data_IF_777369260697
#
_entry.id   IF_777369260697
#
_cell.length_a   1.000
_cell.length_b   1.000
_cell.length_c   1.000
_cell.angle_alpha   90.00
_cell.angle_beta   90.00
_cell.angle_gamma   90.00
#
_symmetry.space_group_name_H-M   'P 1'
#
loop_
_entity.id
_entity.type
_entity.pdbx_description
1 polymer ?
#
# COMPACT_ATOMS: atom_id res chain seq x y z
N UNK A 1 -28.80 -34.43 -22.83
CA UNK A 1 -30.70 -33.89 -22.69
C UNK A 1 -30.50 -33.49 -21.25
N UNK A 2 -30.27 -32.21 -20.94
CA UNK A 2 -30.09 -31.62 -19.89
C UNK A 2 -29.83 -29.77 -20.04
N UNK A 3 -30.85 -29.43 -19.34
CA UNK A 3 -31.46 -28.11 -19.76
C UNK A 3 -30.42 -27.11 -18.52
N UNK A 4 -29.30 -26.29 -19.27
CA UNK A 4 -29.48 -25.04 -18.79
C UNK A 4 -29.96 -24.39 -18.01
N UNK A 5 -30.86 -23.98 -17.13
CA UNK A 5 -31.52 -22.53 -17.10
C UNK A 5 -30.83 -21.33 -16.49
N UNK A 6 -30.26 -20.85 -17.13
CA UNK A 6 -29.55 -19.03 -17.24
C UNK A 6 -30.92 -18.01 -16.60
N UNK A 7 -30.56 -17.47 -15.23
CA UNK A 7 -31.00 -16.44 -14.91
C UNK A 7 -30.44 -15.25 -14.96
N UNK A 8 -31.75 -14.88 -15.86
CA UNK A 8 -31.51 -12.88 -16.06
C UNK A 8 -32.09 -12.10 -15.15
N UNK A 9 -31.10 -11.45 -14.31
CA UNK A 9 -31.96 -10.39 -13.83
C UNK A 9 -31.58 -9.11 -14.52
N UNK A 10 -33.76 -8.57 -15.53
CA UNK A 10 -33.67 -7.63 -15.50
C UNK A 10 -33.45 -6.30 -14.49
N UNK A 11 -32.47 -5.05 -14.32
CA UNK A 11 -32.90 -4.32 -13.80
C UNK A 11 -33.84 -2.89 -14.23
N UNK A 12 -34.90 -2.63 -14.46
CA UNK A 12 -35.97 -1.62 -14.63
C UNK A 12 -35.64 -0.20 -14.26
N UNK A 13 -35.12 0.67 -14.83
CA UNK A 13 -35.04 2.27 -14.39
C UNK A 13 -36.81 2.49 -14.47
N UNK A 14 -36.69 3.30 -13.35
CA UNK A 14 -37.67 4.63 -12.79
C UNK A 14 -37.41 5.69 -12.82
N UNK A 15 -37.56 6.72 -13.89
CA UNK A 15 -37.26 8.08 -14.08
C UNK A 15 -38.30 8.46 -12.81
N UNK A 16 -38.23 9.60 -12.29
CA UNK A 16 -38.52 10.89 -10.94
C UNK A 16 -37.78 11.26 -10.70
N UNK A 17 -38.42 12.95 -11.54
CA UNK A 17 -37.98 14.11 -11.68
C UNK A 17 -38.18 14.85 -10.51
N UNK A 18 -37.54 15.79 -9.81
CA UNK A 18 -37.74 17.11 -9.37
C UNK A 18 -37.50 17.17 -7.97
N UNK A 19 -36.72 18.94 -8.51
CA UNK A 19 -36.71 19.82 -7.92
C UNK A 19 -35.13 20.16 -6.81
N UNK A 20 -34.65 21.27 -7.17
CA UNK A 20 -33.50 22.29 -6.55
C UNK A 20 -33.92 22.79 -5.41
N UNK A 21 -33.48 22.63 -4.29
CA UNK A 21 -33.46 23.82 -3.25
C UNK A 21 -32.46 24.69 -3.60
N UNK A 22 -32.76 26.08 -3.34
CA UNK A 22 -32.14 27.54 -3.03
C UNK A 22 -30.95 27.63 -2.06
N UNK A 23 -29.89 28.23 -2.40
CA UNK A 23 -28.80 28.42 -2.43
C UNK A 23 -29.33 29.56 -0.32
N UNK A 24 -28.89 29.44 0.47
CA UNK A 24 -28.65 30.02 1.82
C UNK A 24 -27.58 30.59 2.04
N UNK A 25 -27.62 31.65 2.30
CA UNK A 25 -26.52 32.98 2.69
C UNK A 25 -25.10 32.49 3.39
N UNK A 26 -24.27 32.69 3.03
CA UNK A 26 -23.11 32.47 4.87
C UNK A 26 -23.01 33.79 5.22
N UNK A 27 -22.90 33.83 6.52
CA UNK A 27 -22.32 35.23 7.42
C UNK A 27 -21.15 35.20 7.00
N UNK A 28 -20.71 36.38 6.84
CA UNK A 28 -19.37 36.60 7.50
C UNK A 28 -18.64 36.78 8.95
N UNK A 29 -17.72 36.38 9.13
CA UNK A 29 -16.50 36.21 9.94
C UNK A 29 -15.92 37.65 10.42
N UNK A 30 -15.87 38.63 11.14
CA UNK A 30 -15.03 40.00 11.41
C UNK A 30 -13.46 39.52 11.52
N UNK A 31 -12.62 40.67 11.24
CA UNK A 31 -11.73 41.09 11.25
C UNK A 31 -11.21 41.03 12.69
N UNK A 32 -10.37 39.71 13.31
CA UNK A 32 -9.49 39.84 14.55
C UNK A 32 -8.14 40.73 14.25
N UNK A 33 -7.37 41.76 14.53
CA UNK A 33 -6.01 42.44 14.48
C UNK A 33 -5.35 42.24 15.00
N UNK A 34 -3.97 40.94 14.84
CA UNK A 34 -2.46 41.17 15.78
C UNK A 34 -2.19 41.43 15.05
N UNK A 35 -1.43 42.75 16.21
CA UNK A 35 0.01 43.66 16.41
C UNK A 35 1.41 42.91 16.15
N UNK A 36 1.91 43.00 15.61
CA UNK A 36 3.19 42.97 15.76
C UNK A 36 4.32 43.16 16.08
N UNK A 37 5.12 42.27 16.87
CA UNK A 37 6.59 43.09 17.16
C UNK A 37 8.14 41.82 17.16
N UNK A 38 8.94 42.70 16.45
CA UNK A 38 9.36 41.97 15.54
C UNK A 38 10.43 41.10 16.52
N UNK A 39 10.83 39.80 16.66
CA UNK A 39 12.07 39.22 17.17
C UNK A 39 13.14 38.83 16.54
N UNK A 40 14.17 38.95 16.43
CA UNK A 40 15.67 38.09 16.06
C UNK A 40 15.34 37.32 15.09
N UNK A 41 16.37 37.66 14.24
CA UNK A 41 17.13 36.48 13.17
C UNK A 41 18.19 35.44 14.16
N UNK A 42 17.48 34.14 13.93
CA UNK A 42 18.20 33.07 13.80
C UNK A 42 18.19 32.19 12.94
N UNK A 43 19.32 32.16 12.39
CA UNK A 43 20.39 31.35 11.08
C UNK A 43 19.79 30.01 11.26
N UNK A 44 19.19 29.79 10.04
CA UNK A 44 18.73 27.92 9.98
C UNK A 44 19.63 27.54 9.05
N UNK A 45 20.69 26.68 9.26
CA UNK A 45 21.28 25.96 8.44
C UNK A 45 20.08 25.10 7.29
N UNK A 46 20.05 25.00 6.25
CA UNK A 46 19.18 24.05 5.71
C UNK A 46 19.60 22.93 5.59
N UNK A 47 19.15 21.85 6.53
CA UNK A 47 19.60 20.18 6.17
C UNK A 47 18.50 19.73 5.57
N UNK A 48 18.79 19.32 4.30
CA UNK A 48 17.98 18.17 3.44
C UNK A 48 17.43 16.99 4.87
N UNK A 49 16.21 16.70 4.49
CA UNK A 49 15.32 15.89 5.45
C UNK A 49 16.51 14.61 4.89
N UNK A 50 16.69 14.07 5.87
CA UNK A 50 17.26 12.48 5.64
C UNK A 50 16.07 11.51 5.60
N UNK A 51 16.56 10.56 4.95
CA UNK A 51 15.80 9.09 4.56
C UNK A 51 15.88 8.86 5.99
N UNK A 52 14.71 8.64 6.57
CA UNK A 52 14.61 7.55 7.64
C UNK A 52 14.84 6.30 6.85
N UNK A 53 16.51 5.61 7.78
CA UNK A 53 16.47 4.16 7.77
C UNK A 53 15.88 3.71 8.32
N UNK A 54 14.92 2.26 8.20
CA UNK A 54 14.12 1.91 8.64
C UNK A 54 15.07 0.98 9.67
N UNK A 55 14.37 1.72 11.48
CA UNK A 55 15.14 1.24 12.36
C UNK A 55 15.78 -0.54 12.67
N UNK A 56 16.60 -0.90 12.42
CA UNK A 56 17.52 -1.68 12.80
C UNK A 56 16.97 -2.68 13.84
N UNK A 57 16.01 -3.61 13.17
CA UNK A 57 15.13 -4.64 13.78
C UNK A 57 16.62 -6.04 14.15
N UNK A 58 15.91 -7.01 15.16
CA UNK A 58 16.76 -7.65 15.79
C UNK A 58 17.38 -8.68 14.08
N UNK A 59 18.43 -8.98 14.61
CA UNK A 59 19.05 -9.81 13.35
C UNK A 59 18.31 -11.36 12.73
N UNK A 60 18.14 -11.14 11.48
CA UNK A 60 17.23 -11.99 11.31
C UNK A 60 17.58 -13.33 11.33
N UNK A 61 16.84 -14.28 12.01
CA UNK A 61 16.79 -15.65 12.18
C UNK A 61 16.45 -16.40 10.66
N UNK A 62 18.18 -17.00 11.23
CA UNK A 62 18.06 -17.79 9.68
C UNK A 62 18.27 -19.65 10.75
N UNK A 63 17.30 -20.10 9.48
CA UNK A 63 17.27 -21.56 10.59
C UNK A 63 17.93 -22.81 9.43
N UNK A 64 19.03 -23.73 9.83
CA UNK A 64 19.73 -24.58 9.25
C UNK A 64 19.42 -24.94 8.17
N UNK A 65 17.66 -24.94 8.17
CA UNK A 65 17.21 -25.62 6.13
C UNK A 65 16.87 -24.16 5.68
N UNK A 66 17.34 -22.71 6.09
CA UNK A 66 17.38 -21.47 4.93
C UNK A 66 18.92 -21.48 4.55
N UNK A 67 19.88 -21.93 5.47
CA UNK A 67 21.12 -21.73 5.58
C UNK A 67 21.61 -22.78 4.40
N UNK A 68 21.28 -24.19 4.64
CA UNK A 68 21.07 -24.50 3.18
C UNK A 68 20.94 -24.56 1.84
N UNK A 69 19.93 -23.56 1.52
CA UNK A 69 18.95 -23.03 0.51
C UNK A 69 19.95 -22.24 -0.75
N UNK A 70 20.61 -23.22 -1.78
CA UNK A 70 21.16 -22.77 -3.03
C UNK A 70 20.89 -20.71 -3.12
N UNK A 71 21.69 -19.65 -3.13
CA UNK A 71 21.12 -18.74 -3.58
C UNK A 71 21.06 -18.40 -4.71
N UNK A 72 19.86 -17.18 -5.26
CA UNK A 72 19.56 -17.41 -6.21
C UNK A 72 19.02 -15.87 -6.40
N UNK A 73 19.51 -14.84 -6.85
CA UNK A 73 19.16 -13.19 -6.86
C UNK A 73 18.27 -13.20 -7.98
N UNK A 74 18.69 -13.95 -9.00
CA UNK A 74 17.38 -13.70 -10.35
C UNK A 74 16.40 -14.43 -10.35
N UNK A 75 16.08 -15.21 -9.15
CA UNK A 75 14.65 -15.96 -8.65
C UNK A 75 13.51 -14.75 -8.23
N UNK A 76 12.19 -15.04 -8.57
CA UNK A 76 10.98 -14.24 -8.34
C UNK A 76 10.81 -13.63 -7.12
N UNK A 77 9.95 -12.86 -6.84
CA UNK A 77 9.89 -12.36 -5.54
C UNK A 77 8.31 -12.28 -5.33
N UNK A 78 7.81 -12.50 -4.64
CA UNK A 78 6.14 -12.75 -3.92
C UNK A 78 5.74 -11.28 -3.98
N UNK A 79 4.90 -10.88 -4.51
CA UNK A 79 4.30 -9.52 -3.88
C UNK A 79 2.89 -9.76 -3.94
N UNK A 80 2.15 -10.08 -2.19
CA UNK A 80 1.07 -10.72 -1.88
C UNK A 80 0.27 -9.40 -1.75
N UNK A 81 -1.36 -9.38 -2.39
CA UNK A 81 -2.10 -8.15 -2.09
C UNK A 81 -3.32 -8.24 -1.43
N UNK A 82 -3.18 -7.66 -0.34
CA UNK A 82 -4.12 -8.06 1.23
C UNK A 82 -5.05 -6.98 0.24
N UNK A 83 -6.87 -6.86 0.51
CA UNK A 83 -7.55 -5.71 0.69
C UNK A 83 -8.54 -6.04 2.45
N UNK A 84 -9.05 -6.28 2.52
CA UNK A 84 -10.24 -6.18 3.84
C UNK A 84 -9.48 -7.57 4.96
N UNK A 85 -9.31 -7.35 6.04
CA UNK A 85 -8.94 -8.44 6.99
C UNK A 85 -10.16 -8.41 8.07
N UNK A 86 -11.06 -9.42 7.82
CA UNK A 86 -11.94 -9.17 8.60
C UNK A 86 -12.56 -10.60 9.04
N UNK A 87 -14.13 -10.99 9.56
CA UNK A 87 -14.27 -11.91 10.47
C UNK A 87 -14.08 -13.60 9.16
N UNK A 88 -14.06 -12.96 7.69
CA UNK A 88 -14.38 -14.23 7.04
C UNK A 88 -13.32 -14.10 5.82
N UNK A 89 -13.34 -15.36 5.11
CA UNK A 89 -12.44 -15.04 3.80
C UNK A 89 -13.85 -14.69 2.78
N UNK A 90 -13.31 -13.87 1.74
CA UNK A 90 -14.35 -13.84 0.78
C UNK A 90 -13.21 -13.05 -0.42
N UNK A 91 -13.96 -13.36 -1.65
CA UNK A 91 -13.24 -12.08 -2.91
C UNK A 91 -12.73 -11.19 -1.58
N UNK A 92 -11.68 -10.84 -2.20
CA UNK A 92 -10.90 -9.80 -1.67
C UNK A 92 -11.28 -9.26 0.20
N UNK A 93 -11.41 -10.71 0.60
CA UNK A 93 -11.35 -10.59 2.15
C UNK A 93 -10.52 -11.97 2.79
N UNK A 94 -9.68 -11.54 3.89
CA UNK A 94 -8.90 -12.67 4.19
C UNK A 94 -9.29 -12.67 5.92
N UNK A 95 -9.89 -14.02 6.41
CA UNK A 95 -10.01 -13.82 7.61
C UNK A 95 -8.92 -13.50 8.33
N UNK A 96 -9.07 -13.07 9.42
CA UNK A 96 -7.94 -12.72 10.09
C UNK A 96 -7.02 -13.72 11.26
N UNK A 97 -7.48 -15.09 11.44
CA UNK A 97 -6.91 -16.06 12.14
C UNK A 97 -6.07 -16.86 10.78
N UNK A 98 -6.75 -16.19 9.24
CA UNK A 98 -6.24 -17.29 8.29
C UNK A 98 -4.95 -15.98 7.90
N UNK A 99 -4.95 -14.84 8.52
CA UNK A 99 -3.97 -13.70 8.02
C UNK A 99 -2.75 -14.19 9.10
N UNK A 100 -2.73 -14.15 10.20
CA UNK A 100 -1.95 -14.65 11.11
C UNK A 100 -1.09 -16.01 10.95
N UNK A 101 -1.67 -16.39 9.97
CA UNK A 101 -1.35 -18.23 10.01
C UNK A 101 -0.85 -17.73 8.53
N UNK A 102 -1.29 -16.99 8.12
CA UNK A 102 -0.18 -16.71 6.60
C UNK A 102 1.30 -15.52 6.74
N UNK A 103 1.08 -15.11 8.17
CA UNK A 103 2.22 -14.38 8.50
C UNK A 103 3.06 -15.68 9.03
N UNK A 104 2.65 -16.60 9.77
CA UNK A 104 3.31 -17.52 10.19
C UNK A 104 4.28 -18.36 9.31
N UNK A 105 3.53 -18.93 8.62
CA UNK A 105 3.36 -19.79 7.03
C UNK A 105 4.67 -19.11 6.26
N UNK A 106 4.16 -18.33 5.98
CA UNK A 106 5.20 -17.39 5.26
C UNK A 106 7.01 -17.34 6.02
N UNK A 107 6.67 -16.48 7.43
CA UNK A 107 8.53 -16.60 8.02
C UNK A 107 8.53 -17.91 7.80
N UNK A 108 7.87 -18.84 8.40
CA UNK A 108 8.73 -20.43 8.26
C UNK A 108 9.49 -20.74 7.45
N UNK A 109 8.54 -20.80 6.25
CA UNK A 109 9.47 -20.56 4.55
C UNK A 109 10.50 -19.51 4.56
N UNK A 110 11.00 -19.09 5.27
CA UNK A 110 12.13 -18.05 5.42
C UNK A 110 12.03 -16.95 4.42
N UNK A 111 11.10 -16.33 4.24
CA UNK A 111 10.88 -15.14 4.06
C UNK A 111 10.73 -13.93 4.72
N UNK A 112 10.89 -13.15 4.28
CA UNK A 112 11.20 -11.64 5.16
C UNK A 112 10.54 -10.37 4.51
N UNK A 113 9.29 -9.48 5.19
CA UNK A 113 9.00 -8.03 3.92
C UNK A 113 10.10 -7.41 4.02
N UNK A 114 9.94 -7.13 2.24
CA UNK A 114 10.51 -5.84 1.62
C UNK A 114 9.81 -4.91 1.24
N UNK A 115 9.74 -3.93 1.56
CA UNK A 115 8.82 -2.70 0.39
C UNK A 115 9.53 -2.52 -1.27
N UNK A 116 8.72 -2.09 -1.87
CA UNK A 116 8.49 -1.60 -3.27
C UNK A 116 9.74 -0.80 -3.69
N UNK A 117 10.10 0.00 -3.05
CA UNK A 117 11.17 0.66 -2.93
C UNK A 117 12.30 0.56 -2.49
N UNK A 118 12.26 -0.69 -1.15
CA UNK A 118 13.73 -1.28 -1.56
C UNK A 118 13.89 -2.28 -2.79
N UNK A 119 12.79 -2.77 -3.55
CA UNK A 119 13.15 -3.33 -4.52
C UNK A 119 13.79 -2.64 -5.36
N UNK A 120 13.06 -1.28 -5.57
CA UNK A 120 13.18 -0.34 -6.90
C UNK A 120 14.78 0.16 -6.71
N UNK A 121 15.41 0.41 -5.40
CA UNK A 121 16.58 0.74 -5.30
C UNK A 121 17.78 -0.66 -5.03
N UNK A 122 17.37 -2.00 -5.45
CA UNK A 122 18.34 -2.96 -5.49
C UNK A 122 18.67 -3.06 -3.78
N UNK A 123 17.86 -2.89 -2.78
CA UNK A 123 18.75 -2.97 -1.23
C UNK A 123 17.46 -3.92 -0.99
N UNK A 124 18.13 -4.79 -1.08
CA UNK A 124 17.32 -6.77 -0.81
C UNK A 124 18.25 -7.01 0.41
N UNK A 125 18.47 -6.62 1.37
CA UNK A 125 19.82 -6.51 2.37
C UNK A 125 19.36 -8.03 3.11
N UNK A 126 19.32 -9.19 2.62
CA UNK A 126 18.75 -10.10 3.68
C UNK A 126 19.88 -11.17 4.03
N UNK A 127 20.25 -12.00 5.21
CA UNK A 127 20.81 -12.87 5.29
C UNK A 127 20.67 -14.23 4.32
N UNK A 128 22.35 -14.84 4.09
CA UNK A 128 21.92 -15.78 3.35
C UNK A 128 21.08 -17.35 3.57
N UNK A 129 20.31 -17.47 2.26
CA UNK A 129 18.97 -18.40 2.35
C UNK A 129 18.15 -17.94 2.78
N UNK A 130 17.92 -16.79 2.86
CA UNK A 130 16.04 -16.23 3.03
C UNK A 130 16.01 -15.32 2.08
N UNK A 131 14.31 -14.94 1.80
CA UNK A 131 13.61 -14.48 0.62
C UNK A 131 13.61 -13.25 0.77
N UNK A 132 12.97 -12.35 -0.38
CA UNK A 132 12.23 -10.97 0.01
C UNK A 132 10.70 -11.43 -0.10
N UNK A 133 9.72 -10.90 0.43
CA UNK A 133 8.59 -10.97 0.20
C UNK A 133 7.65 -9.38 0.48
N UNK A 134 6.90 -9.02 -0.81
CA UNK A 134 6.42 -7.77 -0.77
C UNK A 134 5.21 -8.16 0.21
N UNK A 135 4.29 -7.11 0.97
CA UNK A 135 3.00 -7.18 1.57
C UNK A 135 2.21 -5.65 1.05
N UNK A 136 1.23 -5.89 0.15
CA UNK A 136 0.68 -4.49 -0.32
C UNK A 136 -0.91 -4.81 0.24
N UNK A 137 -1.23 -3.75 0.84
CA UNK A 137 -3.13 -3.38 1.38
C UNK A 137 -3.34 -2.27 0.49
N UNK A 138 -3.97 -2.95 -0.14
CA UNK A 138 -4.62 -1.97 -0.70
C UNK A 138 -6.20 -1.08 -0.11
N UNK A 139 -7.04 0.04 -0.86
CA UNK A 139 -7.92 0.30 -0.31
C UNK A 139 -7.60 1.24 0.79
N UNK A 140 -6.94 1.17 1.72
CA UNK A 140 -6.80 1.71 2.74
C UNK A 140 -8.20 1.78 3.64
N UNK A 141 -8.79 0.45 4.06
CA UNK A 141 -9.89 0.03 4.81
C UNK A 141 -9.79 -0.10 6.41
N UNK A 142 -10.76 0.33 7.21
CA UNK A 142 -10.87 0.60 8.75
C UNK A 142 -10.52 -0.55 8.90
N UNK A 143 -10.35 -1.86 8.24
CA UNK A 143 -10.18 -3.44 8.61
C UNK A 143 -8.73 -3.35 8.47
N UNK A 144 -7.99 -3.03 7.89
CA UNK A 144 -6.22 -2.82 7.45
C UNK A 144 -5.62 -1.78 9.00
N UNK A 145 -6.29 -0.82 9.41
CA UNK A 145 -5.58 -0.01 10.18
C UNK A 145 -7.04 0.84 11.49
N UNK A 146 -7.13 0.23 12.34
CA UNK A 146 -8.16 1.06 13.31
C UNK A 146 -7.64 1.73 14.39
N UNK A 147 -8.14 2.36 14.91
CA UNK A 147 -8.17 3.00 16.22
C UNK A 147 -9.47 2.38 17.18
N UNK A 148 -9.12 1.95 18.47
CA UNK A 148 -10.08 1.84 19.46
C UNK A 148 -9.67 2.77 20.61
N UNK A 149 -10.66 3.30 21.15
CA UNK A 149 -10.25 4.05 22.67
C UNK A 149 -10.48 3.39 23.65
N UNK A 150 -9.74 3.02 24.79
CA UNK A 150 -9.65 2.30 25.82
C UNK A 150 -9.03 3.01 26.76
N UNK A 151 -10.09 3.22 28.09
CA UNK A 151 -9.57 4.12 29.56
C UNK A 151 -8.46 5.32 28.79
N UNK A 152 -9.64 6.23 27.91
CA UNK A 152 -9.64 7.29 27.58
C UNK A 152 -8.02 7.56 26.71
N UNK A 153 -7.59 6.26 26.04
CA UNK A 153 -6.30 6.61 25.33
C UNK A 153 -6.69 5.84 23.72
N UNK A 154 -5.88 6.44 22.83
CA UNK A 154 -6.51 5.88 21.76
C UNK A 154 -5.08 4.57 21.56
N UNK A 155 -5.56 3.50 20.84
CA UNK A 155 -4.60 2.25 20.93
C UNK A 155 -5.04 1.60 19.30
N UNK A 156 -4.14 1.20 18.91
CA UNK A 156 -4.32 -0.13 17.64
C UNK A 156 -5.35 -0.73 18.12
N UNK A 157 -6.74 -0.87 17.45
CA UNK A 157 -7.22 -2.33 17.25
C UNK A 157 -6.30 -3.36 16.93
N UNK A 158 -5.99 -4.22 17.85
CA UNK A 158 -5.45 -6.03 18.08
C UNK A 158 -6.15 -6.67 16.73
N UNK A 159 -7.54 -6.44 16.07
CA UNK A 159 -7.87 -7.21 15.43
C UNK A 159 -7.79 -6.54 14.03
N UNK A 160 -7.31 -5.44 13.71
CA UNK A 160 -6.87 -5.10 12.37
C UNK A 160 -5.81 -5.37 11.78
N UNK A 161 -5.65 -5.36 10.58
CA UNK A 161 -4.41 -5.83 10.05
C UNK A 161 -2.73 -5.40 10.41
N UNK A 162 -3.21 -3.88 10.77
CA UNK A 162 -1.82 -3.72 11.24
C UNK A 162 -1.60 -4.04 12.79
N UNK A 163 -2.79 -3.97 13.67
CA UNK A 163 -2.60 -4.42 15.09
C UNK A 163 -2.17 -6.57 15.19
N UNK A 164 -2.85 -7.00 14.13
CA UNK A 164 -2.26 -8.64 13.78
C UNK A 164 -0.61 -8.34 13.52
N UNK A 165 0.01 -7.49 12.68
CA UNK A 165 1.37 -7.57 12.03
C UNK A 165 1.93 -6.54 13.33
N UNK A 166 1.46 -6.38 14.03
CA UNK A 166 2.38 -5.23 15.35
C UNK A 166 2.36 -6.80 16.48
N UNK A 167 1.45 -7.12 16.49
CA UNK A 167 1.29 -8.43 17.49
C UNK A 167 2.35 -9.69 17.16
N UNK A 168 2.39 -10.09 16.20
CA UNK A 168 3.54 -11.36 14.89
C UNK A 168 4.93 -10.37 15.65
N UNK A 169 5.63 -9.09 15.32
CA UNK A 169 6.42 -8.65 15.81
C UNK A 169 6.89 -8.96 17.39
N UNK A 170 5.69 -8.78 18.03
CA UNK A 170 6.56 -9.26 19.27
C UNK A 170 6.88 -10.38 19.91
N UNK A 171 6.92 -11.50 18.79
CA UNK A 171 7.66 -13.00 18.68
C UNK A 171 8.90 -13.05 17.81
N UNK A 172 8.10 -12.10 16.51
CA UNK A 172 9.43 -12.49 15.73
C UNK A 172 10.08 -11.02 15.15
N UNK A 173 10.79 -10.35 16.63
CA UNK A 173 11.52 -9.09 15.98
C UNK A 173 12.52 -8.71 14.85
N UNK A 174 12.60 -9.78 14.37
CA UNK A 174 13.23 -9.76 12.71
C UNK A 174 12.46 -9.58 12.03
N UNK A 175 11.51 -9.40 11.52
CA UNK A 175 9.99 -9.17 10.61
C UNK A 175 9.61 -7.74 11.05
N UNK A 176 10.22 -7.44 9.91
CA UNK A 176 10.09 -5.66 9.58
C UNK A 176 8.88 -4.79 9.30
N UNK A 177 8.60 -3.74 9.29
CA UNK A 177 7.35 -2.96 8.76
C UNK A 177 7.86 -2.37 7.92
N UNK A 178 8.24 -3.31 6.86
CA UNK A 178 8.18 -3.38 5.31
C UNK A 178 7.13 -3.88 4.53
N UNK A 179 6.02 -3.61 5.19
CA UNK A 179 4.53 -3.42 4.04
C UNK A 179 4.44 -2.25 3.53
N UNK A 180 3.40 -2.32 2.57
CA UNK A 180 3.04 -1.31 1.53
C UNK A 180 1.79 -1.16 1.62
N UNK A 181 1.00 0.14 1.99
CA UNK A 181 -0.31 0.46 2.07
C UNK A 181 -0.88 1.24 0.77
N UNK A 182 -1.27 1.28 0.15
CA UNK A 182 -1.92 1.91 -1.44
C UNK A 182 -3.08 3.05 -0.67
N UNK A 183 -3.08 3.85 -0.62
CA UNK A 183 -3.86 4.79 0.44
C UNK A 183 -5.10 5.15 -0.96
N UNK A 184 -6.35 5.40 -0.37
CA UNK A 184 -7.47 6.23 -1.16
C UNK A 184 -7.99 7.12 -0.03
N UNK A 185 -7.44 7.98 -0.03
CA UNK A 185 -7.85 9.24 0.87
C UNK A 185 -9.40 9.81 0.70
N UNK A 186 -10.14 9.75 -0.86
CA UNK A 186 -11.26 9.98 -1.07
C UNK A 186 -12.85 8.89 -1.57
N UNK A 187 -12.31 7.66 -1.02
CA UNK A 187 -13.33 6.36 -1.46
C UNK A 187 -14.07 6.72 -0.50
N UNK A 188 -15.48 6.11 -1.13
CA UNK A 188 -16.29 5.56 -0.36
C UNK A 188 -16.80 4.66 0.84
N UNK A 189 -17.66 4.46 1.18
CA UNK A 189 -17.72 3.63 2.51
C UNK A 189 -16.59 3.07 3.44
N UNK A 190 -16.55 4.56 4.00
CA UNK A 190 -15.19 4.22 4.90
C UNK A 190 -13.99 4.05 5.24
N UNK A 191 -13.44 4.06 3.73
CA UNK A 191 -12.40 3.79 3.00
C UNK A 191 -11.11 5.28 3.34
N UNK A 192 -11.51 6.06 3.16
CA UNK A 192 -10.97 7.62 3.08
C UNK A 192 -9.91 7.66 4.01
N UNK A 193 -8.61 6.97 3.98
CA UNK A 193 -7.64 7.01 4.93
C UNK A 193 -7.48 6.00 6.53
N UNK A 194 -8.58 4.71 5.86
CA UNK A 194 -8.43 3.66 7.18
C UNK A 194 -9.79 4.45 8.26
N UNK A 195 -11.07 4.79 7.53
CA UNK A 195 -12.23 5.31 8.06
C UNK A 195 -12.31 6.62 8.54
N UNK A 196 -14.18 7.05 8.08
CA UNK A 196 -13.97 8.44 8.02
C UNK A 196 -15.32 8.50 8.76
N UNK A 197 -15.68 9.98 9.23
CA UNK A 197 -17.70 10.29 10.02
C UNK A 197 -17.84 8.91 10.49
N UNK A 198 -17.14 8.48 11.37
CA UNK A 198 -17.53 7.50 12.48
C UNK A 198 -18.14 5.48 11.37
N UNK A 199 -17.53 5.84 10.47
CA UNK A 199 -18.18 4.26 9.83
C UNK A 199 -16.95 3.87 10.66
N UNK A 200 -17.41 2.07 10.77
CA UNK A 200 -16.37 1.60 12.06
C UNK A 200 -15.83 2.27 13.32
N UNK A 201 -16.58 2.93 13.86
CA UNK A 201 -15.92 3.63 14.82
C UNK A 201 -15.18 4.94 14.43
N UNK A 202 -14.50 4.82 13.44
CA UNK A 202 -13.33 5.70 12.94
C UNK A 202 -13.76 6.96 12.64
N UNK A 203 -13.11 8.04 13.37
CA UNK A 203 -13.31 9.73 13.71
C UNK A 203 -12.43 10.25 12.05
N UNK A 204 -13.27 10.86 11.70
CA UNK A 204 -12.59 12.03 10.57
C UNK A 204 -11.04 12.47 11.45
N UNK A 205 -10.62 12.88 12.25
CA UNK A 205 -9.58 13.24 12.33
C UNK A 205 -8.19 12.68 12.96
N UNK A 206 -8.82 11.25 12.82
CA UNK A 206 -7.60 9.96 13.00
C UNK A 206 -7.21 9.70 11.32
N UNK A 207 -7.38 10.32 10.43
CA UNK A 207 -7.06 9.90 9.14
C UNK A 207 -5.79 10.23 9.15
N UNK A 208 -5.32 10.82 9.35
CA UNK A 208 -3.71 11.98 9.08
C UNK A 208 -3.00 11.44 10.16
N UNK A 209 -3.59 11.27 11.49
CA UNK A 209 -2.72 10.85 12.12
C UNK A 209 -1.95 9.38 11.70
N UNK A 210 -2.97 8.51 11.28
CA UNK A 210 -2.97 6.75 10.76
C UNK A 210 -1.90 6.96 9.84
N UNK A 211 -2.24 7.93 9.06
CA UNK A 211 -0.92 7.74 7.81
C UNK A 211 0.53 8.39 8.06
N UNK A 212 0.51 9.20 8.85
CA UNK A 212 1.88 9.36 9.52
C UNK A 212 2.51 8.47 10.55
N UNK A 213 1.63 7.93 11.21
CA UNK A 213 2.05 6.72 12.24
C UNK A 213 2.93 5.58 11.33
N UNK A 214 1.77 5.21 9.90
CA UNK A 214 2.58 4.29 9.10
C UNK A 214 3.70 4.87 8.46
N UNK A 215 4.16 5.48 8.19
CA UNK A 215 5.45 6.26 7.67
C UNK A 215 6.46 6.70 8.71
N UNK A 216 6.30 6.74 9.95
CA UNK A 216 6.75 6.63 11.29
C UNK A 216 7.55 5.40 11.47
N UNK A 217 6.69 4.38 11.67
CA UNK A 217 6.90 2.98 11.50
C UNK A 217 7.93 2.37 10.62
N UNK A 218 7.96 3.00 9.72
CA UNK A 218 9.09 2.59 7.94
C UNK A 218 8.09 1.89 7.36
N UNK A 219 6.47 2.23 7.60
CA UNK A 219 6.10 0.98 6.18
C UNK A 219 5.63 1.84 5.32
N UNK A 220 6.09 1.41 4.07
CA UNK A 220 5.69 2.18 2.22
C UNK A 220 4.31 3.11 2.59
N UNK A 221 4.29 3.98 1.53
CA UNK A 221 3.29 4.41 1.69
C UNK A 221 2.98 4.43 -0.05
N UNK A 222 1.62 4.27 -0.69
CA UNK A 222 1.53 4.17 -2.12
C UNK A 222 0.23 4.42 -2.28
N UNK A 223 0.52 5.56 -3.49
CA UNK A 223 -0.97 5.77 -4.09
C UNK A 223 -1.56 4.77 -4.80
N UNK A 224 -3.11 5.61 -4.28
CA UNK A 224 -4.40 4.05 -5.26
C UNK A 224 -5.56 4.71 -5.94
N UNK A 225 -5.19 6.41 -6.48
CA UNK A 225 -5.82 7.69 -7.03
C UNK A 225 -6.66 8.07 -5.84
N UNK A 226 -7.73 9.12 -6.03
CA UNK A 226 -8.72 9.87 -4.82
C UNK A 226 -9.40 9.09 -4.64
N UNK A 227 -10.42 8.54 -5.50
CA UNK A 227 -11.50 7.67 -4.83
C UNK A 227 -11.87 6.15 -5.57
N UNK A 228 -10.82 5.19 -5.99
CA UNK A 228 -10.45 4.23 -6.64
C UNK A 228 -10.90 4.31 -8.43
N UNK A 229 -11.20 5.40 -8.97
CA UNK A 229 -11.47 5.02 -10.15
C UNK A 229 -11.13 4.19 -11.55
N UNK A 230 -12.55 3.59 -11.70
CA UNK A 230 -11.80 2.82 -13.08
C UNK A 230 -10.81 3.46 -13.80
N UNK A 231 -9.76 3.90 -14.46
CA UNK A 231 -8.85 4.63 -15.18
C UNK A 231 -9.23 4.74 -16.64
N UNK A 232 -9.72 3.26 -17.06
CA UNK A 232 -9.79 3.12 -18.32
C UNK A 232 -11.10 3.72 -18.86
N UNK A 233 -11.90 4.28 -18.03
CA UNK A 233 -13.18 4.87 -18.08
C UNK A 233 -13.02 6.55 -18.51
N UNK A 234 -12.03 6.56 -17.89
CA UNK A 234 -12.27 8.63 -17.88
C UNK A 234 -11.29 9.08 -18.94
N UNK A 235 -11.04 10.27 -18.96
CA UNK A 235 -10.24 11.21 -19.82
C UNK A 235 -9.20 11.73 -19.22
N UNK A 236 -7.95 11.38 -20.07
CA UNK A 236 -7.02 12.04 -19.64
C UNK A 236 -6.73 12.72 -18.31
N UNK A 237 -7.70 13.78 -18.56
CA UNK A 237 -7.66 14.73 -17.14
C UNK A 237 -8.59 14.68 -16.15
N UNK A 238 -9.33 13.59 -15.98
CA UNK A 238 -9.81 13.12 -15.16
C UNK A 238 -8.71 11.95 -14.15
N UNK A 239 -7.78 10.83 -15.22
CA UNK A 239 -6.98 10.42 -15.10
C UNK A 239 -5.76 10.51 -13.76
N UNK A 240 -5.62 12.22 -14.70
CA UNK A 240 -4.56 13.16 -14.23
C UNK A 240 -4.98 13.38 -12.73
N UNK A 241 -6.09 13.44 -12.55
CA UNK A 241 -6.85 14.49 -10.99
C UNK A 241 -6.41 13.30 -10.36
N UNK A 242 -7.03 12.05 -10.80
CA UNK A 242 -7.18 10.99 -9.50
C UNK A 242 -5.87 10.83 -9.25
N UNK A 243 -5.04 10.57 -9.66
CA UNK A 243 -3.38 10.59 -9.38
C UNK A 243 -2.67 11.16 -8.54
N UNK A 244 -2.86 12.47 -9.55
CA UNK A 244 -2.40 13.60 -8.66
C UNK A 244 -3.23 14.18 -7.28
N UNK A 245 -4.47 14.11 -6.87
CA UNK A 245 -4.95 14.20 -5.27
C UNK A 245 -5.19 13.19 -4.43
N UNK A 246 -5.01 12.07 -5.51
CA UNK A 246 -4.53 11.05 -4.58
C UNK A 246 -2.80 11.26 -3.85
N UNK A 247 -1.80 11.61 -4.18
CA UNK A 247 -0.22 12.27 -3.87
C UNK A 247 -0.66 13.01 -2.77
N UNK A 248 -1.46 14.55 -3.70
CA UNK A 248 -1.75 15.96 -2.55
C UNK A 248 -1.90 14.86 -1.09
N UNK A 249 -2.88 14.25 -1.19
CA UNK A 249 -3.68 13.84 0.40
C UNK A 249 -2.53 13.08 0.85
N UNK A 250 -1.65 12.36 0.67
CA UNK A 250 -0.46 11.81 1.05
C UNK A 250 0.53 12.89 1.68
N UNK A 251 0.87 13.53 0.53
CA UNK A 251 1.87 14.96 1.28
C UNK A 251 1.13 15.92 2.29
N UNK A 252 -0.10 16.01 2.22
CA UNK A 252 -0.64 16.66 3.38
C UNK A 252 -0.59 15.78 4.62
N UNK A 253 -0.76 14.89 4.82
CA UNK A 253 -0.58 14.09 5.81
C UNK A 253 0.75 13.90 6.68
N UNK A 254 1.75 13.82 5.30
CA UNK A 254 3.62 13.28 5.86
C UNK A 254 3.78 14.23 4.52
N UNK A 255 4.05 15.35 4.94
CA UNK A 255 4.41 16.83 4.43
C UNK A 255 5.89 16.38 3.62
N UNK A 256 6.39 16.74 2.15
CA UNK A 256 7.66 16.31 1.96
C UNK A 256 7.90 15.18 1.23
N UNK A 257 6.79 14.05 1.79
CA UNK A 257 6.92 12.97 1.74
C UNK A 257 6.81 12.81 0.24
N UNK A 258 7.90 11.87 -0.79
CA UNK A 258 7.67 11.37 -2.11
C UNK A 258 7.11 9.91 -2.50
N UNK A 259 5.73 9.95 -2.54
CA UNK A 259 5.30 8.63 -3.30
C UNK A 259 6.05 8.74 -4.27
N UNK A 260 6.33 7.17 -4.43
CA UNK A 260 7.16 6.51 -5.65
C UNK A 260 6.31 5.23 -6.23
N UNK A 261 5.27 4.45 -5.57
CA UNK A 261 4.56 3.35 -5.84
C UNK A 261 3.19 3.80 -6.20
N UNK A 262 2.62 3.33 -7.20
CA UNK A 262 0.85 3.56 -7.99
C UNK A 262 0.69 2.31 -7.59
N UNK A 263 -0.44 1.82 -6.71
CA UNK A 263 -1.56 0.62 -7.45
C UNK A 263 -2.41 0.76 -8.37
N UNK A 264 -2.56 -0.06 -9.54
CA UNK A 264 -3.87 0.23 -10.82
C UNK A 264 -5.25 0.14 -9.77
N UNK A 265 -5.84 1.09 -9.48
CA UNK A 265 -7.10 0.42 -9.10
C UNK A 265 -8.02 -0.49 -10.09
N UNK A 266 -8.21 -1.29 -9.45
CA UNK A 266 -9.32 -2.62 -10.48
C UNK A 266 -8.29 -3.22 -11.44
N UNK A 267 -7.41 -2.89 -11.01
CA UNK A 267 -5.86 -3.73 -12.48
C UNK A 267 -6.01 -2.71 -13.46
N UNK A 268 -6.84 -1.59 -13.93
CA UNK A 268 -7.07 -1.63 -14.92
C UNK A 268 -6.37 0.11 -15.45
N UNK A 269 -5.60 -0.06 -16.39
CA UNK A 269 -4.55 0.77 -16.90
C UNK A 269 -5.34 2.28 -17.63
N UNK A 270 -5.03 3.01 -17.56
CA UNK A 270 -5.52 4.62 -18.37
C UNK A 270 -5.35 4.19 -20.00
N UNK A 271 -6.31 4.64 -20.46
CA UNK A 271 -6.16 4.46 -22.03
C UNK A 271 -5.10 5.40 -22.50
N UNK A 272 -4.58 6.00 -22.17
CA UNK A 272 -2.89 6.82 -22.17
C UNK A 272 -2.29 6.39 -21.07
N UNK A 273 -1.42 4.69 -21.40
CA UNK A 273 -0.69 4.61 -20.00
C UNK A 273 0.46 5.46 -19.53
N UNK A 274 0.61 6.06 -20.40
CA UNK A 274 1.81 6.84 -19.68
C UNK A 274 1.63 7.80 -18.70
N UNK A 275 -0.13 8.38 -18.53
CA UNK A 275 -0.23 8.77 -17.50
C UNK A 275 -0.55 8.19 -16.11
N UNK A 276 -0.44 6.54 -16.14
CA UNK A 276 -0.21 5.82 -14.58
C UNK A 276 1.48 6.57 -13.94
N UNK A 277 2.18 6.92 -15.21
CA UNK A 277 3.92 7.11 -14.76
C UNK A 277 3.80 8.70 -14.14
N UNK A 278 3.31 9.58 -14.91
CA UNK A 278 3.76 10.70 -14.90
C UNK A 278 2.46 11.39 -14.96
N UNK A 279 2.40 12.69 -14.64
CA UNK A 279 1.08 13.44 -15.35
C UNK A 279 1.42 14.82 -14.27
N UNK A 280 0.01 15.65 -14.30
CA UNK A 280 0.26 16.46 -13.10
C UNK A 280 -1.76 17.09 -13.56
N UNK A 281 -1.88 17.96 -12.00
CA UNK A 281 -3.36 18.34 -12.14
C UNK A 281 -3.57 19.87 -11.34
N UNK A 282 -3.74 21.03 -12.29
CA UNK A 282 -4.15 22.11 -11.46
C UNK A 282 -5.04 22.25 -10.61
N UNK A 283 -5.17 22.49 -9.52
CA UNK A 283 -5.94 22.85 -8.68
C UNK A 283 -7.27 24.23 -9.15
N UNK A 284 -8.32 23.87 -9.29
CA UNK A 284 -8.84 24.85 -9.89
C UNK A 284 -9.15 26.58 -8.99
N UNK A 285 -9.12 26.19 -7.78
CA UNK A 285 -9.35 26.93 -6.51
C UNK A 285 -7.69 27.41 -6.17
N UNK A 286 -7.18 27.06 -6.20
CA UNK A 286 -5.79 27.74 -5.20
C UNK A 286 -4.63 27.78 -6.29
N UNK A 287 -4.91 27.17 -7.83
CA UNK A 287 -4.13 27.27 -9.11
C UNK A 287 -2.68 26.96 -8.37
N UNK A 288 -2.43 26.25 -7.54
CA UNK A 288 -1.35 25.22 -7.49
C UNK A 288 -1.68 24.02 -8.38
N UNK A 289 -0.04 23.64 -9.02
CA UNK A 289 0.04 22.32 -10.12
C UNK A 289 0.98 21.19 -8.67
N UNK A 290 -0.05 20.37 -9.15
CA UNK A 290 0.54 18.83 -8.46
C UNK A 290 1.24 18.02 -9.38
N UNK A 291 2.25 17.48 -9.32
CA UNK A 291 3.11 16.69 -10.44
C UNK A 291 3.33 15.45 -9.22
N UNK A 292 2.89 14.44 -10.23
CA UNK A 292 3.81 13.00 -10.12
C UNK A 292 4.31 12.35 -10.93
N UNK A 293 5.10 11.09 -10.24
CA UNK A 293 6.33 10.86 -10.84
C UNK A 293 6.43 9.50 -10.66
N UNK A 294 5.35 8.12 -10.60
CA UNK A 294 5.56 6.94 -10.09
C UNK A 294 6.70 6.42 -10.65
N UNK A 295 7.79 5.75 -9.77
CA UNK A 295 8.71 5.01 -10.05
C UNK A 295 8.42 3.30 -10.86
N UNK A 296 7.38 2.91 -9.91
CA UNK A 296 6.81 1.78 -9.43
C UNK A 296 5.27 1.65 -9.47
N UNK A 297 4.84 0.80 -10.55
CA UNK A 297 3.14 0.58 -11.48
C UNK A 297 2.62 -1.07 -10.50
N UNK A 298 1.73 -0.91 -9.72
CA UNK A 298 1.70 -2.69 -9.05
C UNK A 298 0.51 -2.52 -10.25
N UNK A 299 0.14 -4.29 -10.82
CA UNK A 299 -1.03 -4.56 -11.39
C UNK A 299 -1.78 -5.54 -10.23
N UNK A 300 -2.93 -5.94 -10.61
CA UNK A 300 -3.72 -6.72 -9.75
C UNK A 300 -3.24 -7.92 -9.42
N UNK A 301 -2.90 -8.49 -10.49
CA UNK A 301 -2.60 -9.97 -10.80
C UNK A 301 -1.45 -10.55 -11.60
N UNK A 302 -0.83 -11.76 -11.67
CA UNK A 302 -0.05 -11.89 -12.76
C UNK A 302 1.16 -13.11 -11.98
N UNK A 303 1.37 -13.05 -10.92
CA UNK A 303 2.04 -14.15 -10.03
C UNK A 303 3.23 -13.15 -9.65
N UNK A 304 3.87 -13.92 -9.14
CA UNK A 304 5.49 -13.36 -9.06
C UNK A 304 6.31 -12.90 -9.59
N UNK A 305 6.76 -11.03 -9.08
CA UNK A 305 7.25 -10.45 -10.19
C UNK A 305 8.75 -11.13 -10.22
N UNK A 306 9.97 -10.51 -11.28
CA UNK A 306 10.98 -10.59 -11.32
C UNK A 306 11.82 -10.14 -10.80
N UNK A 307 13.32 -10.40 -10.45
CA UNK A 307 14.26 -9.77 -9.51
C UNK A 307 14.71 -8.28 -9.77
N UNK A 308 14.99 -7.15 -8.84
CA UNK A 308 15.11 -6.28 -9.97
C UNK A 308 16.72 -6.33 -10.62
N UNK A 309 17.37 -7.19 -10.04
CA UNK A 309 18.21 -7.66 -11.21
C UNK A 309 18.17 -8.66 -12.04
N UNK A 310 16.93 -9.27 -12.63
CA UNK A 310 16.86 -9.49 -13.81
C UNK A 310 16.56 -8.51 -14.92
N UNK A 311 17.54 -8.99 -15.69
CA UNK A 311 17.43 -7.86 -17.39
C UNK A 311 15.67 -7.17 -17.76
N UNK A 312 14.84 -8.52 -17.32
CA UNK A 312 13.66 -8.25 -17.86
C UNK A 312 12.83 -7.30 -16.96
N UNK A 313 13.35 -6.88 -15.51
CA UNK A 313 12.63 -6.59 -14.84
C UNK A 313 11.90 -5.21 -15.42
N UNK A 314 10.60 -5.03 -15.03
CA UNK A 314 9.87 -3.97 -15.50
C UNK A 314 9.58 -2.94 -13.99
N UNK A 315 9.84 -2.35 -13.59
CA UNK A 315 9.34 -1.54 -12.23
C UNK A 315 7.76 -0.96 -12.70
N UNK A 316 7.68 -0.78 -13.92
CA UNK A 316 6.29 -0.08 -14.38
C UNK A 316 5.04 -0.85 -14.53
N UNK A 317 5.38 -2.06 -14.20
CA UNK A 317 4.77 -3.54 -14.57
C UNK A 317 4.82 -4.84 -13.26
N UNK A 318 5.01 -4.56 -11.85
CA UNK A 318 4.84 -5.52 -10.91
C UNK A 318 3.45 -6.13 -10.78
N UNK A 319 4.06 -7.25 -10.90
CA UNK A 319 3.05 -8.55 -10.87
C UNK A 319 2.41 -8.62 -9.42
N UNK A 320 1.67 -8.89 -8.89
CA UNK A 320 0.94 -9.38 -7.67
C UNK A 320 0.50 -11.03 -7.54
N UNK A 321 0.17 -11.03 -6.33
CA UNK A 321 -0.44 -12.55 -6.15
C UNK A 321 -1.97 -11.88 -5.43
N UNK A 322 -3.03 -12.33 -5.45
CA UNK A 322 -3.87 -11.74 -4.50
C UNK A 322 -4.01 -12.42 -3.52
N UNK A 323 -4.01 -12.42 -2.51
CA UNK A 323 -4.36 -12.98 -1.37
C UNK A 323 -5.73 -13.72 -1.12
N UNK A 324 -6.13 -14.51 -1.94
CA UNK A 324 -7.60 -15.19 -2.06
C UNK A 324 -7.41 -16.46 -1.67
N UNK A 325 -7.72 -16.84 -0.38
CA UNK A 325 -8.03 -18.21 0.15
C UNK A 325 -6.34 -18.83 0.30
N UNK A 326 -5.89 -19.57 -0.15
CA UNK A 326 -4.92 -20.36 0.10
C UNK A 326 -3.79 -20.14 -0.98
N UNK A 327 -3.88 -18.85 -1.90
CA UNK A 327 -2.95 -18.51 -2.92
C UNK A 327 -1.87 -17.80 -2.89
N UNK A 328 -1.70 -17.21 -1.31
CA UNK A 328 0.04 -17.04 -1.37
C UNK A 328 0.91 -18.16 -0.87
N UNK A 329 0.20 -18.61 -0.05
CA UNK A 329 1.05 -20.37 0.66
C UNK A 329 1.84 -21.16 -0.78
N UNK A 330 0.26 -21.22 -1.71
CA UNK A 330 0.65 -22.33 -2.92
C UNK A 330 1.11 -21.51 -3.34
N UNK A 331 1.66 -20.45 -4.05
CA UNK A 331 2.30 -19.99 -4.64
C UNK A 331 3.79 -19.70 -4.24
N UNK A 332 4.05 -19.84 -2.86
CA UNK A 332 5.71 -19.83 -2.57
C UNK A 332 6.16 -21.66 -2.75
N UNK A 333 5.12 -22.46 -2.46
CA UNK A 333 5.18 -23.73 -2.47
C UNK A 333 5.60 -24.04 -4.35
N UNK A 334 5.00 -23.28 -5.09
CA UNK A 334 5.06 -23.55 -6.43
C UNK A 334 6.34 -23.01 -6.82
N UNK A 335 6.82 -22.25 -6.15
CA UNK A 335 8.08 -21.44 -6.21
C UNK A 335 9.05 -22.18 -6.19
N UNK A 336 9.29 -23.21 -4.83
CA UNK A 336 10.09 -23.56 -4.07
C UNK A 336 10.32 -25.11 -5.11
N UNK A 337 9.33 -25.56 -5.32
CA UNK A 337 9.34 -27.26 -6.20
C UNK A 337 9.95 -26.99 -7.27
N UNK A 338 9.76 -25.21 -8.48
CA UNK A 338 9.80 -25.06 -9.74
C UNK A 338 11.36 -24.08 -9.57
N UNK A 339 11.94 -24.01 -8.40
CA UNK A 339 13.05 -23.64 -8.21
C UNK A 339 12.87 -22.29 -8.45
N UNK A 340 12.13 -21.49 -8.46
CA UNK A 340 12.03 -19.89 -9.19
C UNK A 340 12.22 -18.78 -7.77
N UNK A 341 12.08 -19.34 -6.92
CA UNK A 341 12.13 -18.39 -5.67
C UNK A 341 13.57 -17.96 -5.68
N UNK A 342 13.63 -16.54 -5.39
CA UNK A 342 14.73 -15.43 -4.92
C UNK A 342 15.20 -15.94 -3.56
N UNK A 343 16.63 -16.48 -3.67
CA UNK A 343 17.46 -16.54 -2.08
C UNK A 343 18.57 -16.03 -2.58
N UNK A 344 18.63 -15.23 -1.54
CA UNK A 344 19.91 -14.06 -0.94
C UNK A 344 21.02 -14.94 -1.00
N UNK A 345 22.32 -14.47 -1.25
CA UNK A 345 23.47 -15.02 -0.81
C UNK A 345 24.22 -14.26 0.31
N UNK A 346 23.61 -13.31 1.54
CA UNK A 346 23.65 -12.57 2.45
C UNK A 346 24.72 -11.24 2.64
N UNK A 347 25.22 -11.04 0.67
CA UNK A 347 25.94 -10.06 0.51
C UNK A 347 25.97 -8.91 -0.46
N UNK A 348 25.00 -8.03 -0.03
CA UNK A 348 24.64 -7.09 -1.01
C UNK A 348 25.64 -6.33 -1.86
N UNK A 349 26.74 -6.86 -1.92
CA UNK A 349 27.65 -6.39 -3.26
C UNK A 349 28.02 -7.10 -4.43
N UNK A 350 27.17 -8.41 -4.42
CA UNK A 350 27.11 -9.41 -4.89
C UNK A 350 25.74 -10.21 -5.61
N UNK A 351 25.36 -10.26 -6.92
CA UNK A 351 24.22 -11.01 -7.25
C UNK A 351 24.14 -12.71 -7.55
N UNK A 352 24.24 -13.23 -6.61
CA UNK A 352 23.85 -14.48 -6.96
C UNK A 352 23.11 -14.96 -8.46
N UNK A 353 23.91 -16.37 -9.02
CA UNK A 353 23.06 -16.45 -10.25
C UNK A 353 22.79 -17.89 -9.57
N UNK A 354 21.53 -18.92 -10.60
CA UNK A 354 21.59 -20.52 -10.12
C UNK A 354 22.46 -21.01 -10.81
N UNK A 355 23.00 -21.93 -10.20
CA UNK A 355 24.24 -23.27 -10.85
C UNK A 355 23.12 -23.78 -11.76
N UNK A 356 23.60 -23.74 -13.05
CA UNK A 356 22.81 -24.32 -13.99
C UNK A 356 23.35 -25.74 -13.93
#
# INVERSE_FOLDING_TARGET
>A
MLLSSAFLFACTSKDGGGSNPKAANAATPGTASVTDTPGTSGNSTSGSPASATPASGAAAKVTAADAARTPNELGKIPVAEYHLISDHDALYSRERNHFRKDLEEIYARGYRPVTVSQILDRKIDLPKGLSPIVFVFDDASPSQFSYIERNGKLEIDPQSGLGIWMDFRKTHPDWANSAVFCLLPGAQAGHAFFGDKGIDGQKTEWRFPKVRYLHEQGFELCNHTLWHANLGKYSDAVVQEQIARGQLAIDSAVPGFKVRTFALPLGVWPKNRALAKSGSWTDPKTHKVVRYDNEAILEVSGGPTLSPYDPQFNPLSIKRIEAIKDDPVQTLDRMDKNGTRYVSDGNPATIAKPVK
#
